data_IF_428836876642
#
_entry.id   IF_428836876642
#
_cell.length_a   1.000
_cell.length_b   1.000
_cell.length_c   1.000
_cell.angle_alpha   90.00
_cell.angle_beta   90.00
_cell.angle_gamma   90.00
#
_symmetry.space_group_name_H-M   'P 1'
#
loop_
_entity.id
_entity.type
_entity.pdbx_description
1 polymer ?
#
# COMPACT_ATOMS: atom_id res chain seq x y z
N UNK A 1 -7.16 12.80 12.23
CA UNK A 1 -8.49 12.05 12.25
C UNK A 1 -8.04 11.02 11.29
N UNK A 2 -8.51 9.93 11.73
CA UNK A 2 -7.79 8.59 11.01
C UNK A 2 -8.59 8.29 9.91
N UNK A 3 -7.89 8.11 8.65
CA UNK A 3 -8.78 7.85 7.18
C UNK A 3 -8.99 5.98 7.47
N UNK A 4 -9.71 5.81 6.62
CA UNK A 4 -10.50 4.12 6.84
C UNK A 4 -10.05 4.20 4.88
N UNK A 5 -9.66 2.83 4.89
CA UNK A 5 -9.77 2.49 3.01
C UNK A 5 -10.46 0.69 3.37
N UNK A 6 -11.34 0.68 2.38
CA UNK A 6 -11.59 -0.65 2.27
C UNK A 6 -11.02 -1.62 1.14
N UNK A 7 -10.06 -2.53 1.65
CA UNK A 7 -9.58 -3.40 0.57
C UNK A 7 -10.28 -4.94 0.07
N UNK A 8 -9.96 -5.66 -1.00
CA UNK A 8 -10.40 -6.66 -1.07
C UNK A 8 -9.01 -7.58 -0.61
N UNK A 9 -9.46 -8.59 0.15
CA UNK A 9 -8.28 -9.94 0.72
C UNK A 9 -6.82 -9.82 -0.10
N UNK A 10 -6.86 -10.09 -1.05
CA UNK A 10 -5.10 -10.05 -1.75
C UNK A 10 -4.60 -8.80 -0.90
N UNK A 11 -5.30 -7.48 -1.69
CA UNK A 11 -4.67 -6.36 -1.25
C UNK A 11 -4.47 -6.05 -0.05
N UNK A 12 -5.38 -6.30 1.00
CA UNK A 12 -5.40 -6.05 2.23
C UNK A 12 -4.18 -7.28 2.94
N UNK A 13 -3.87 -8.13 3.15
CA UNK A 13 -3.00 -9.29 3.32
C UNK A 13 -1.44 -8.21 3.06
N UNK A 14 -1.82 -8.09 1.48
CA UNK A 14 -0.31 -7.52 1.08
C UNK A 14 -0.64 -5.96 2.17
N UNK A 15 -1.08 -5.15 2.17
CA UNK A 15 -0.84 -3.93 3.10
C UNK A 15 -0.44 -3.96 4.21
N UNK A 16 -1.30 -5.00 4.63
CA UNK A 16 -1.38 -5.27 6.20
C UNK A 16 0.15 -5.93 6.65
N UNK A 17 0.66 -6.98 5.71
CA UNK A 17 1.44 -7.57 5.92
C UNK A 17 2.57 -6.62 5.69
N UNK A 18 2.82 -5.59 4.52
CA UNK A 18 4.18 -4.61 4.61
C UNK A 18 4.33 -3.98 5.63
N UNK A 19 2.90 -3.64 6.52
CA UNK A 19 2.86 -3.03 7.56
C UNK A 19 3.39 -3.75 8.86
N UNK A 20 3.77 -4.76 8.82
CA UNK A 20 4.44 -6.24 9.97
C UNK A 20 2.86 -6.34 10.61
N UNK A 21 2.32 -6.50 10.43
CA UNK A 21 1.07 -7.29 11.04
C UNK A 21 -0.20 -8.03 11.06
N UNK A 22 0.22 -8.80 9.75
CA UNK A 22 -0.43 -10.10 9.60
C UNK A 22 0.38 -11.12 9.36
N UNK A 23 0.05 -12.24 9.87
CA UNK A 23 0.58 -13.14 10.15
C UNK A 23 0.55 -14.20 8.70
N UNK A 24 -0.38 -14.26 7.99
CA UNK A 24 -0.72 -14.26 6.78
C UNK A 24 0.50 -13.87 6.01
N UNK A 25 1.12 -12.85 5.68
CA UNK A 25 1.96 -12.65 4.90
C UNK A 25 3.29 -12.86 5.32
N UNK A 26 3.53 -14.01 6.25
CA UNK A 26 5.07 -14.93 7.10
C UNK A 26 5.64 -15.25 5.91
N UNK A 27 5.22 -15.85 4.55
CA UNK A 27 5.37 -16.30 3.51
C UNK A 27 5.92 -15.20 2.50
N UNK A 28 5.79 -14.20 2.75
CA UNK A 28 6.17 -13.44 1.35
C UNK A 28 4.43 -12.31 0.85
N UNK A 29 5.20 -11.55 0.87
CA UNK A 29 3.72 -9.87 0.59
C UNK A 29 4.17 -10.59 -1.19
N UNK A 30 2.76 -10.64 -1.69
CA UNK A 30 2.67 -10.33 -3.14
C UNK A 30 2.97 -8.87 -3.87
N UNK A 31 3.84 -8.71 -4.30
CA UNK A 31 4.35 -7.46 -4.66
C UNK A 31 2.81 -6.30 -5.38
N UNK A 32 2.44 -6.93 -6.48
CA UNK A 32 1.32 -6.53 -7.35
C UNK A 32 0.16 -6.07 -6.63
N UNK A 33 0.04 -7.01 -5.37
CA UNK A 33 -1.29 -6.70 -4.91
C UNK A 33 -1.46 -5.46 -3.95
N UNK A 34 0.21 -5.49 -3.69
CA UNK A 34 0.90 -4.22 -2.71
C UNK A 34 0.64 -2.87 -3.18
N UNK A 35 0.95 -3.04 -4.89
CA UNK A 35 0.87 -1.85 -5.90
C UNK A 35 -0.56 -1.39 -5.84
N UNK A 36 -1.12 -2.54 -5.78
CA UNK A 36 -2.80 -2.03 -6.11
C UNK A 36 -3.25 -1.67 -5.29
N UNK A 37 -3.49 -1.84 -3.70
CA UNK A 37 -3.74 -0.94 -2.50
C UNK A 37 -2.71 0.10 -2.58
N UNK A 38 -1.55 0.60 -2.56
CA UNK A 38 -1.30 1.78 -2.63
C UNK A 38 -1.78 2.72 -3.65
N UNK A 39 -2.30 2.53 -4.97
CA UNK A 39 -3.16 3.32 -6.24
C UNK A 39 -4.38 3.53 -5.44
N UNK A 40 -4.83 2.24 -4.55
CA UNK A 40 -5.95 2.89 -3.98
C UNK A 40 -6.60 3.32 -2.97
N UNK A 41 -5.23 3.78 -2.07
CA UNK A 41 -5.37 4.55 -1.11
C UNK A 41 -4.84 6.15 -1.29
N UNK A 42 -4.92 6.61 -3.21
CA UNK A 42 -4.64 7.38 -3.47
C UNK A 42 -2.79 8.04 -4.23
N UNK A 43 -2.46 7.18 -3.76
CA UNK A 43 -0.63 7.13 -4.69
C UNK A 43 -0.90 6.37 -6.38
N UNK A 44 0.07 7.46 -6.88
CA UNK A 44 -0.18 7.38 -8.53
C UNK A 44 1.81 6.98 -8.44
N UNK A 45 1.59 5.82 -9.63
CA UNK A 45 3.14 5.19 -9.91
C UNK A 45 3.48 6.28 -11.46
N UNK A 46 4.57 6.42 -10.90
CA UNK A 46 5.20 7.37 -11.48
C UNK A 46 6.40 6.82 -11.91
N UNK A 47 6.36 6.31 -13.63
CA UNK A 47 6.86 6.06 -14.80
C UNK A 47 8.91 6.77 -13.93
N UNK A 48 9.73 5.79 -13.76
CA UNK A 48 11.36 6.71 -13.61
C UNK A 48 12.26 5.27 -14.88
N UNK A 49 12.95 5.81 -15.26
CA UNK A 49 13.93 5.26 -16.11
C UNK A 49 14.89 3.83 -15.11
N UNK A 50 14.82 4.12 -13.85
CA UNK A 50 15.22 2.74 -12.51
C UNK A 50 14.52 2.22 -12.67
N UNK A 51 14.41 0.75 -13.58
CA UNK A 51 13.96 -0.80 -13.59
C UNK A 51 14.43 -1.29 -12.00
N UNK A 52 15.01 -0.83 -11.30
CA UNK A 52 14.99 -1.49 -9.81
C UNK A 52 13.93 -0.49 -8.44
N UNK A 53 13.72 0.73 -9.10
CA UNK A 53 12.93 1.16 -8.16
C UNK A 53 11.53 1.53 -8.48
N UNK A 54 10.32 1.05 -7.92
CA UNK A 54 9.14 2.33 -8.20
C UNK A 54 8.74 3.44 -6.70
N UNK A 55 8.54 4.09 -8.13
CA UNK A 55 7.99 5.28 -7.63
C UNK A 55 7.06 5.83 -7.40
N UNK A 56 6.04 6.05 -6.24
CA UNK A 56 4.88 6.43 -6.17
C UNK A 56 4.71 8.17 -5.61
N UNK A 57 4.23 8.57 -5.73
CA UNK A 57 3.72 10.56 -5.36
C UNK A 57 2.17 10.13 -4.32
N UNK A 58 1.95 10.49 -3.51
CA UNK A 58 0.46 10.43 -2.67
C UNK A 58 0.13 11.85 -3.49
N UNK A 59 -1.30 11.73 -3.88
CA UNK A 59 -2.34 12.80 -4.49
C UNK A 59 -2.91 13.31 -3.10
N UNK A 60 -2.97 14.28 -2.60
CA UNK A 60 -3.67 14.80 -1.84
C UNK A 60 -4.30 15.69 -2.40
N UNK A 61 -5.97 15.40 -1.79
CA UNK A 61 -6.76 15.88 -2.65
C UNK A 61 -6.88 17.77 -1.85
N UNK A 62 -5.60 18.47 -1.69
CA UNK A 62 -5.85 20.11 -1.37
C UNK A 62 -5.08 20.49 -1.84
N UNK A 63 -4.30 20.49 -3.16
CA UNK A 63 -3.87 21.03 -4.09
C UNK A 63 -2.09 21.50 -3.50
N UNK A 64 -2.03 20.72 -2.41
CA UNK A 64 -0.61 20.98 -1.99
C UNK A 64 0.49 19.49 -2.50
N UNK A 65 1.34 20.05 -3.70
CA UNK A 65 2.35 19.15 -4.74
C UNK A 65 3.34 18.91 -2.87
N UNK A 66 2.76 17.61 -2.77
CA UNK A 66 3.78 16.94 -1.23
C UNK A 66 4.24 16.42 -2.22
N UNK A 67 5.91 16.64 -2.60
CA UNK A 67 7.13 16.63 -3.27
C UNK A 67 7.66 15.62 -2.47
N UNK A 68 6.51 14.49 -1.47
CA UNK A 68 6.92 13.13 -0.90
C UNK A 68 7.09 11.96 -1.49
N UNK A 69 8.13 11.30 -2.26
CA UNK A 69 8.31 10.10 -3.00
C UNK A 69 8.12 8.98 -1.93
N UNK A 70 7.39 8.08 -2.60
CA UNK A 70 7.60 7.10 -2.04
C UNK A 70 8.39 5.89 -2.78
N UNK A 71 9.27 5.28 -2.32
CA UNK A 71 10.49 4.65 -3.26
C UNK A 71 10.35 3.34 -2.89
N UNK A 72 10.28 2.20 -3.82
CA UNK A 72 9.99 1.17 -3.48
C UNK A 72 11.14 -0.05 -4.01
N UNK A 73 11.92 -0.25 -3.65
CA UNK A 73 13.23 -1.33 -4.23
C UNK A 73 11.59 -2.13 -4.75
N UNK A 74 12.60 -3.40 -6.16
CA UNK A 74 11.48 -4.52 -6.39
C UNK A 74 12.11 -5.22 -6.12
N UNK A 75 11.19 -6.13 -5.59
CA UNK A 75 11.48 -7.36 -4.89
C UNK A 75 12.38 -8.00 -5.29
N UNK A 76 13.62 -9.13 -5.10
CA UNK A 76 14.25 -9.65 -5.58
C UNK A 76 13.98 -10.94 -6.40
N UNK A 77 12.81 -11.44 -5.33
CA UNK A 77 11.53 -12.77 -6.13
C UNK A 77 10.63 -12.01 -6.71
N UNK A 78 10.44 -12.58 -7.99
CA UNK A 78 9.34 -12.18 -9.10
C UNK A 78 7.92 -12.35 -7.96
N UNK A 79 8.08 -13.36 -7.30
CA UNK A 79 6.09 -13.83 -6.58
C UNK A 79 6.41 -12.93 -4.99
N UNK A 80 7.31 -12.60 -4.84
CA UNK A 80 7.08 -12.62 -2.84
C UNK A 80 8.48 -11.52 -2.55
N UNK A 81 7.57 -10.62 -1.63
CA UNK A 81 8.52 -9.30 -1.26
C UNK A 81 8.65 -10.39 0.45
N UNK A 82 9.90 -10.76 0.68
CA UNK A 82 9.88 -10.83 1.81
C UNK A 82 10.05 -9.70 3.13
N UNK A 83 10.32 -10.21 4.67
CA UNK A 83 9.70 -9.60 5.34
C UNK A 83 11.03 -7.73 5.61
N UNK A 84 12.09 -8.79 5.69
CA UNK A 84 13.22 -7.61 5.41
C UNK A 84 13.80 -6.92 4.30
N UNK A 85 12.87 -7.17 2.99
CA UNK A 85 12.88 -6.22 2.11
C UNK A 85 11.81 -5.04 2.18
N UNK A 86 11.09 -5.20 2.96
CA UNK A 86 9.68 -4.12 2.96
C UNK A 86 9.45 -3.33 4.34
N UNK A 87 10.81 -3.66 5.27
CA UNK A 87 10.73 -2.86 6.83
C UNK A 87 10.56 -1.43 6.46
N UNK A 88 11.91 -1.14 5.26
CA UNK A 88 12.21 0.24 5.16
C UNK A 88 10.99 1.04 4.44
N UNK A 89 10.01 0.03 3.68
CA UNK A 89 8.54 0.87 3.34
C UNK A 89 7.65 1.01 4.11
N UNK A 90 7.54 0.09 5.38
CA UNK A 90 6.50 0.12 6.44
C UNK A 90 6.82 1.68 7.34
N UNK A 91 7.78 1.60 7.17
CA UNK A 91 8.67 2.70 8.32
C UNK A 91 8.22 4.26 7.75
N UNK A 92 8.33 4.13 6.54
CA UNK A 92 8.09 5.33 5.34
C UNK A 92 6.38 5.48 5.25
N UNK A 93 5.96 4.27 5.44
CA UNK A 93 4.16 4.54 4.94
C UNK A 93 3.74 4.91 6.37
N UNK A 94 4.45 4.92 7.78
CA UNK A 94 3.54 5.14 8.63
C UNK A 94 4.57 6.41 9.34
N UNK A 95 5.70 6.73 9.04
CA UNK A 95 6.38 8.01 9.39
C UNK A 95 5.75 9.23 8.96
N UNK A 96 5.48 9.00 7.14
CA UNK A 96 5.72 10.35 6.36
C UNK A 96 4.38 10.48 5.51
N UNK A 97 3.37 9.43 5.66
CA UNK A 97 2.15 9.26 5.16
C UNK A 97 1.22 8.58 6.37
N UNK A 98 1.46 8.47 7.43
CA UNK A 98 0.18 8.47 8.34
C UNK A 98 -0.75 7.73 7.74
N UNK A 99 -0.03 6.57 7.37
CA UNK A 99 -0.68 5.06 6.90
C UNK A 99 -0.20 4.19 7.80
N UNK A 100 -1.74 3.19 8.70
CA UNK A 100 -1.17 2.61 9.50
C UNK A 100 -2.24 1.14 9.57
N UNK A 101 -2.19 -0.04 10.21
CA UNK A 101 -2.87 -0.79 9.95
C UNK A 101 -4.11 -0.71 10.14
N UNK A 102 -4.59 0.25 11.30
CA UNK A 102 -6.01 0.04 11.70
C UNK A 102 -6.66 0.91 10.40
N UNK A 103 -6.10 1.70 9.22
CA UNK A 103 -6.93 2.75 8.30
C UNK A 103 -7.60 1.68 7.47
N UNK A 104 -7.07 0.16 7.31
CA UNK A 104 -7.54 -1.06 6.60
C UNK A 104 -9.01 -1.56 6.52
N UNK A 105 -9.98 -1.95 6.42
CA UNK A 105 -10.83 -2.61 6.34
C UNK A 105 -10.92 -3.73 5.26
N UNK A 106 -10.52 -5.19 5.91
CA UNK A 106 -10.76 -6.18 4.47
C UNK A 106 -12.22 -6.57 4.19
N UNK A 107 -12.19 -6.50 3.23
CA UNK A 107 -13.61 -6.83 1.92
C UNK A 107 -13.27 -8.69 1.49
N UNK A 108 -14.00 -9.13 1.74
CA UNK A 108 -14.51 -10.46 0.81
C UNK A 108 -13.78 -10.20 -0.88
N UNK A 109 -13.24 -10.92 -1.67
CA UNK A 109 -13.05 -10.97 -3.00
C UNK A 109 -14.21 -11.19 -4.45
N UNK A 110 -15.17 -11.25 -3.17
CA UNK A 110 -16.87 -11.19 -4.50
C UNK A 110 -17.72 -10.13 -3.80
N UNK A 111 -17.06 -9.22 -2.88
CA UNK A 111 -17.66 -7.97 -2.28
C UNK A 111 -17.99 -6.65 -3.72
N UNK A 112 -16.82 -6.75 -4.19
CA UNK A 112 -16.85 -5.46 -5.47
C UNK A 112 -16.62 -6.17 -6.47
N UNK A 113 -17.60 -5.93 -7.76
CA UNK A 113 -18.01 -5.89 -8.89
C UNK A 113 -16.56 -5.37 -9.97
N UNK A 114 -16.46 -4.29 -9.54
CA UNK A 114 -15.47 -3.15 -10.15
C UNK A 114 -14.20 -2.43 -9.11
N UNK A 115 -13.16 -2.67 -9.21
CA UNK A 115 -11.68 -2.66 -8.13
C UNK A 115 -11.36 -3.29 -7.16
N UNK A 116 -10.40 -2.85 -6.52
CA UNK A 116 -9.91 -3.93 -5.32
C UNK A 116 -10.03 -3.09 -4.49
N UNK A 117 -10.43 -1.96 -4.04
CA UNK A 117 -11.19 -1.42 -2.73
C UNK A 117 -11.75 0.20 -3.01
N UNK A 118 -12.03 0.86 -1.89
CA UNK A 118 -12.26 2.26 -1.65
C UNK A 118 -11.79 2.64 -0.55
N UNK A 119 -12.20 4.50 -0.86
CA UNK A 119 -12.22 4.94 0.39
C UNK A 119 -13.50 5.21 1.07
N UNK A 120 -13.19 4.91 2.61
CA UNK A 120 -14.67 4.86 3.32
C UNK A 120 -14.77 6.12 4.29
N UNK A 121 -13.65 7.15 4.58
CA UNK A 121 -13.91 7.84 4.52
C UNK A 121 -12.81 8.34 6.34
N UNK A 122 -13.36 9.80 6.77
CA UNK A 122 -12.47 9.89 7.89
C UNK A 122 -13.48 9.70 9.14
N UNK A 123 -12.80 9.02 10.34
CA UNK A 123 -13.63 8.56 11.46
C UNK A 123 -12.85 9.67 12.68
N UNK A 124 -13.92 10.11 12.95
CA UNK A 124 -14.40 11.53 14.17
C UNK A 124 -13.87 10.96 15.63
#
# INVERSE_FOLDING_TARGET
MAVKYALKTACYIAMVGVLGHDERARRGVNFDHFVTALITVGFVWIPNSDGAVFVFKRVSGRGEEDSQQLRIPRPAACDGWWGYEYTATAQILEERFDIKDGDFVELPDNTLIEGEGFYIGESK
#
